data_IF_309856725663
#
_entry.id   IF_309856725663
#
_cell.length_a   1.000
_cell.length_b   1.000
_cell.length_c   1.000
_cell.angle_alpha   90.00
_cell.angle_beta   90.00
_cell.angle_gamma   90.00
#
_symmetry.space_group_name_H-M   'P 1'
#
loop_
_entity.id
_entity.type
_entity.pdbx_description
1 polymer ?
#
# COMPACT_ATOMS: atom_id res chain seq x y z
N UNK A 1 2.18 22.26 -3.49
CA UNK A 1 3.36 21.69 -3.86
C UNK A 1 3.05 21.81 -5.61
N UNK A 2 1.73 21.39 -6.17
CA UNK A 2 1.52 21.12 -7.53
C UNK A 2 1.81 22.01 -8.55
N UNK A 3 1.70 23.51 -8.15
CA UNK A 3 1.53 24.76 -8.62
C UNK A 3 3.32 25.30 -9.03
N UNK A 4 3.95 24.33 -8.14
CA UNK A 4 5.56 24.76 -8.74
C UNK A 4 6.11 23.79 -9.68
N UNK A 5 5.22 22.74 -10.67
CA UNK A 5 5.62 21.97 -11.38
C UNK A 5 5.68 22.42 -12.96
N UNK A 6 6.47 22.80 -13.50
CA UNK A 6 6.53 23.10 -14.58
C UNK A 6 6.23 21.81 -16.16
N UNK A 7 6.48 20.88 -16.06
CA UNK A 7 6.55 19.61 -16.45
C UNK A 7 5.94 18.50 -15.69
N UNK A 8 4.53 18.77 -15.60
CA UNK A 8 4.48 17.46 -15.27
C UNK A 8 3.86 16.36 -16.18
N UNK A 9 4.62 14.95 -15.12
CA UNK A 9 4.75 13.74 -15.59
C UNK A 9 3.42 13.43 -15.95
N UNK A 10 3.29 12.41 -17.17
CA UNK A 10 2.09 11.77 -17.33
C UNK A 10 1.79 10.70 -16.42
N UNK A 11 0.84 10.06 -15.82
CA UNK A 11 0.10 10.03 -14.28
C UNK A 11 -1.59 8.74 -15.13
N UNK A 12 -1.65 8.07 -15.09
CA UNK A 12 -2.39 7.02 -15.37
C UNK A 12 -3.53 7.73 -14.11
N UNK A 13 -4.81 7.90 -15.21
CA UNK A 13 -6.24 8.43 -14.09
C UNK A 13 -7.40 7.82 -13.74
N UNK A 14 -7.34 6.44 -14.26
CA UNK A 14 -8.23 5.91 -14.96
C UNK A 14 -8.89 4.80 -13.59
N UNK A 15 -7.82 4.29 -12.56
CA UNK A 15 -8.02 3.54 -11.43
C UNK A 15 -7.01 4.10 -10.41
N UNK A 16 -7.05 4.28 -9.19
CA UNK A 16 -6.16 5.02 -8.13
C UNK A 16 -5.00 4.08 -7.88
N UNK A 17 -5.11 2.87 -8.50
CA UNK A 17 -3.81 1.62 -8.36
C UNK A 17 -2.99 2.00 -9.37
N UNK A 18 -3.43 2.22 -10.78
CA UNK A 18 -2.68 2.41 -11.22
C UNK A 18 -1.39 3.98 -11.24
N UNK A 19 -2.39 4.83 -11.04
CA UNK A 19 -2.01 6.02 -10.77
C UNK A 19 -0.70 6.03 -9.29
N UNK A 20 -0.96 5.28 -8.63
CA UNK A 20 -0.16 5.17 -7.37
C UNK A 20 0.94 4.15 -7.61
N UNK A 21 1.28 3.36 -8.52
CA UNK A 21 2.67 2.43 -9.28
C UNK A 21 2.72 3.61 -10.32
N UNK A 22 2.43 4.63 -11.35
CA UNK A 22 3.44 5.35 -11.77
C UNK A 22 3.99 6.29 -10.78
N UNK A 23 3.28 6.83 -9.95
CA UNK A 23 4.03 7.20 -8.68
C UNK A 23 5.14 6.96 -8.08
N UNK A 24 5.03 5.96 -7.85
CA UNK A 24 6.26 4.67 -6.88
C UNK A 24 7.48 4.92 -8.35
N UNK A 25 7.06 4.82 -9.69
CA UNK A 25 8.15 4.02 -10.45
C UNK A 25 8.62 5.78 -10.65
N UNK A 26 7.69 6.91 -10.53
CA UNK A 26 8.41 8.13 -10.73
C UNK A 26 9.11 8.66 -9.38
N UNK A 27 8.87 7.81 -8.26
CA UNK A 27 9.73 8.42 -7.21
C UNK A 27 11.09 7.53 -7.16
N UNK A 28 11.05 6.33 -7.61
CA UNK A 28 11.99 5.33 -8.05
C UNK A 28 13.15 5.84 -8.68
N UNK A 29 12.79 6.62 -10.26
CA UNK A 29 13.81 7.45 -10.92
C UNK A 29 13.87 8.66 -10.13
N UNK A 30 13.60 9.28 -8.75
CA UNK A 30 13.70 10.31 -8.75
C UNK A 30 13.05 11.39 -8.90
N UNK A 31 11.84 11.49 -9.51
CA UNK A 31 11.38 12.48 -9.95
C UNK A 31 10.51 12.77 -8.61
N UNK A 32 10.55 14.48 -8.84
CA UNK A 32 10.34 15.35 -7.47
C UNK A 32 8.59 15.52 -7.09
N UNK A 33 8.63 15.24 -6.28
CA UNK A 33 7.31 14.99 -5.57
C UNK A 33 6.10 16.06 -5.88
N UNK A 34 6.66 17.21 -5.87
CA UNK A 34 5.93 18.85 -6.69
C UNK A 34 5.18 17.88 -7.99
N UNK A 35 5.89 17.43 -9.21
CA UNK A 35 5.41 16.85 -10.18
C UNK A 35 5.03 16.09 -10.38
N UNK A 36 5.10 15.21 -9.15
CA UNK A 36 4.03 13.64 -8.99
C UNK A 36 3.03 14.04 -8.95
N UNK A 37 2.32 15.16 -8.25
CA UNK A 37 1.37 15.81 -7.51
C UNK A 37 0.93 16.37 -8.63
N UNK A 38 1.34 16.84 -9.12
CA UNK A 38 0.59 17.62 -10.33
C UNK A 38 0.64 16.98 -11.18
N UNK A 39 0.68 16.16 -11.79
CA UNK A 39 0.72 14.56 -12.94
C UNK A 39 -0.26 14.43 -12.28
N UNK A 40 -0.93 13.76 -10.66
CA UNK A 40 -2.08 13.38 -10.43
C UNK A 40 -3.27 14.57 -10.66
N UNK A 41 -3.12 15.72 -9.95
CA UNK A 41 -4.01 15.92 -10.70
C UNK A 41 -4.58 16.24 -11.62
N UNK A 42 -3.36 16.66 -12.79
CA UNK A 42 -3.82 16.41 -14.15
C UNK A 42 -4.07 14.86 -14.12
N UNK A 43 -3.67 13.99 -14.04
CA UNK A 43 -4.64 12.83 -14.49
C UNK A 43 -6.00 12.66 -13.81
N UNK A 44 -6.51 13.07 -12.70
CA UNK A 44 -7.90 13.15 -12.22
C UNK A 44 -8.80 14.15 -12.93
N UNK A 45 -8.29 15.42 -13.85
CA UNK A 45 -9.01 15.71 -14.73
C UNK A 45 -9.14 15.13 -16.23
N UNK A 46 -8.16 14.85 -16.66
CA UNK A 46 -8.20 14.00 -17.58
C UNK A 46 -9.62 12.91 -17.64
N UNK A 47 -9.07 12.11 -16.51
CA UNK A 47 -10.67 11.26 -16.36
C UNK A 47 -11.38 11.87 -16.49
N UNK A 48 -11.79 13.12 -15.69
CA UNK A 48 -13.24 13.45 -15.60
C UNK A 48 -13.96 13.42 -17.05
N UNK A 49 -12.91 14.70 -17.74
CA UNK A 49 -12.91 15.00 -18.89
C UNK A 49 -13.07 13.76 -20.14
N UNK A 50 -12.48 12.36 -19.87
CA UNK A 50 -12.75 11.69 -21.21
C UNK A 50 -13.38 10.38 -20.12
N UNK A 51 -14.41 10.64 -19.07
CA UNK A 51 -15.16 9.33 -18.64
C UNK A 51 -16.64 10.37 -18.27
N UNK A 52 -16.88 11.40 -17.75
CA UNK A 52 -17.64 11.97 -17.43
C UNK A 52 -18.42 13.24 -18.49
N UNK A 53 -17.29 14.07 -19.10
CA UNK A 53 -18.31 14.76 -19.76
C UNK A 53 -17.92 14.71 -21.45
N UNK A 54 -17.44 13.14 -21.32
CA UNK A 54 -17.35 13.22 -23.07
C UNK A 54 -18.46 12.76 -23.54
N UNK A 55 -18.53 13.89 -24.78
CA UNK A 55 -19.45 14.07 -25.70
C UNK A 55 -20.36 15.39 -25.23
N UNK A 56 -20.01 16.01 -23.98
CA UNK A 56 -20.92 17.14 -23.33
C UNK A 56 -20.60 18.46 -23.82
N UNK A 57 -21.14 19.22 -24.52
CA UNK A 57 -20.85 20.59 -24.92
C UNK A 57 -20.60 21.43 -23.52
N UNK A 58 -19.67 22.01 -22.67
CA UNK A 58 -19.21 22.34 -21.46
C UNK A 58 -19.33 23.89 -21.89
N UNK A 59 -20.50 24.17 -21.32
CA UNK A 59 -20.71 25.73 -21.15
C UNK A 59 -20.15 26.98 -20.33
N UNK A 60 -19.83 27.89 -20.49
CA UNK A 60 -19.11 28.85 -19.42
C UNK A 60 -19.60 30.26 -19.19
N UNK A 61 -19.61 30.40 -18.12
CA UNK A 61 -18.77 29.88 -16.93
C UNK A 61 -19.27 28.66 -16.20
N UNK A 62 -18.33 27.96 -15.87
CA UNK A 62 -18.05 26.76 -15.05
C UNK A 62 -18.24 27.00 -13.71
N UNK A 63 -19.08 26.24 -13.08
CA UNK A 63 -19.39 26.40 -11.44
C UNK A 63 -18.27 25.09 -11.41
N UNK A 64 -17.31 25.37 -10.34
CA UNK A 64 -16.62 24.25 -9.76
C UNK A 64 -16.22 23.94 -8.20
N UNK A 65 -17.53 22.91 -7.55
CA UNK A 65 -18.01 23.04 -6.29
C UNK A 65 -17.25 21.59 -6.05
N UNK A 66 -17.69 21.57 -4.45
CA UNK A 66 -17.06 20.40 -3.37
C UNK A 66 -16.22 20.88 -2.61
N UNK A 67 -15.48 19.48 -2.19
CA UNK A 67 -14.34 20.39 -1.50
C UNK A 67 -12.75 20.14 -1.91
N UNK A 68 -12.75 19.25 -2.98
CA UNK A 68 -12.14 18.83 -3.87
C UNK A 68 -11.37 21.01 -4.78
N UNK A 69 -12.60 21.68 -4.94
CA UNK A 69 -12.54 23.11 -5.46
C UNK A 69 -11.48 23.82 -4.34
N UNK A 70 -11.26 23.34 -3.25
CA UNK A 70 -10.44 23.98 -2.63
C UNK A 70 -8.58 23.62 -2.90
N UNK A 71 -8.57 23.38 -4.15
CA UNK A 71 -7.18 22.08 -3.98
C UNK A 71 -6.61 23.37 -5.32
N UNK A 72 -5.82 24.12 -5.36
CA UNK A 72 -5.27 25.12 -6.24
C UNK A 72 -4.70 24.36 -7.57
N UNK A 73 -3.67 22.93 -7.31
CA UNK A 73 -3.64 22.51 -8.46
C UNK A 73 -4.90 21.21 -9.33
N UNK A 74 -5.59 20.91 -8.40
CA UNK A 74 -6.95 20.83 -9.35
C UNK A 74 -7.90 21.76 -10.06
N UNK A 75 -7.60 23.04 -9.64
CA UNK A 75 -8.05 23.86 -10.30
C UNK A 75 -7.53 24.29 -11.10
N UNK A 76 -5.93 25.06 -11.35
CA UNK A 76 -5.17 24.83 -12.74
C UNK A 76 -5.52 23.36 -13.20
N UNK A 77 -4.98 22.49 -12.97
CA UNK A 77 -5.46 20.98 -13.77
C UNK A 77 -6.84 21.15 -14.59
N UNK A 78 -7.92 21.58 -13.88
CA UNK A 78 -9.32 21.83 -14.64
C UNK A 78 -9.46 22.97 -15.58
N UNK A 79 -8.69 23.88 -15.33
CA UNK A 79 -8.48 25.19 -16.00
C UNK A 79 -8.06 24.85 -17.45
N UNK A 80 -6.32 24.06 -17.46
CA UNK A 80 -5.66 23.70 -18.55
C UNK A 80 -6.50 22.60 -19.62
N UNK A 81 -7.18 21.41 -18.80
CA UNK A 81 -7.93 20.80 -19.60
C UNK A 81 -8.81 20.84 -20.07
N UNK A 82 -9.82 21.50 -19.44
CA UNK A 82 -10.65 22.14 -20.16
C UNK A 82 -11.28 23.48 -21.20
N UNK A 83 -9.80 23.84 -21.31
CA UNK A 83 -8.91 24.78 -21.83
C UNK A 83 -10.16 26.39 -21.56
N UNK A 84 -9.98 26.18 -20.29
CA UNK A 84 -10.55 28.03 -19.60
C UNK A 84 -9.74 29.09 -19.92
N UNK A 85 -10.38 29.76 -20.25
CA UNK A 85 -9.81 31.51 -19.56
C UNK A 85 -9.74 32.05 -18.28
N UNK A 86 -8.70 33.08 -17.75
CA UNK A 86 -9.38 33.17 -16.62
C UNK A 86 -10.69 33.59 -15.81
N UNK A 87 -10.91 33.37 -15.05
CA UNK A 87 -12.11 33.46 -14.53
C UNK A 87 -13.59 33.32 -15.40
N UNK A 88 -13.07 32.03 -16.23
CA UNK A 88 -13.78 30.94 -16.62
C UNK A 88 -14.41 29.62 -15.66
N UNK A 89 -13.65 29.25 -14.97
CA UNK A 89 -13.52 28.89 -14.04
C UNK A 89 -14.09 29.23 -12.42
N UNK A 90 -15.39 28.84 -11.93
CA UNK A 90 -16.09 30.07 -10.73
C UNK A 90 -15.87 28.72 -9.52
N UNK A 91 -15.45 29.30 -8.67
CA UNK A 91 -15.12 28.39 -7.32
C UNK A 91 -16.25 29.44 -6.16
N UNK A 92 -17.34 29.27 -5.97
CA UNK A 92 -18.26 29.97 -5.11
C UNK A 92 -17.61 29.91 -3.87
N UNK A 93 -17.33 31.31 -2.81
CA UNK A 93 -17.16 31.16 -1.04
C UNK A 93 -17.92 29.68 -0.70
N UNK A 94 -18.95 29.03 -0.72
CA UNK A 94 -19.82 27.81 0.13
C UNK A 94 -19.49 26.62 -0.73
N UNK A 95 -18.40 26.72 -1.72
CA UNK A 95 -18.26 25.57 -2.36
C UNK A 95 -18.12 23.85 -1.60
N UNK A 96 -17.64 23.90 -0.59
CA UNK A 96 -18.00 22.77 0.63
C UNK A 96 -19.11 22.41 1.36
N UNK A 97 -19.88 23.33 0.71
CA UNK A 97 -21.62 23.42 1.61
C UNK A 97 -22.36 23.22 0.27
N UNK A 98 -22.13 23.59 -0.80
CA UNK A 98 -22.74 23.70 -1.92
C UNK A 98 -24.54 22.85 -1.85
N UNK A 99 -24.30 21.73 -1.92
CA UNK A 99 -25.19 20.77 -2.25
C UNK A 99 -26.00 20.66 -0.98
N UNK A 100 -25.38 21.20 0.61
CA UNK A 100 -25.84 21.20 1.35
C UNK A 100 -27.34 22.83 1.24
N UNK A 101 -26.60 23.79 1.13
CA UNK A 101 -27.42 25.24 1.11
C UNK A 101 -28.20 25.16 -0.09
N UNK A 102 -27.83 24.20 -0.99
CA UNK A 102 -29.20 24.03 -1.76
C UNK A 102 -30.44 23.10 -1.80
N UNK A 103 -30.14 21.95 -0.88
CA UNK A 103 -31.32 21.18 -0.21
C UNK A 103 -31.85 22.28 0.87
N UNK A 104 -31.45 23.29 1.84
CA UNK A 104 -31.95 24.25 2.26
C UNK A 104 -33.05 24.92 1.87
N UNK A 105 -32.55 25.66 0.88
CA UNK A 105 -33.19 26.61 -0.24
C UNK A 105 -34.53 25.93 -0.83
N UNK A 106 -33.94 24.86 -1.23
CA UNK A 106 -35.40 23.76 -1.62
C UNK A 106 -36.69 23.51 -0.87
N UNK A 107 -35.96 23.29 0.46
CA UNK A 107 -36.88 22.69 1.47
C UNK A 107 -37.37 24.43 1.97
N UNK A 108 -37.63 25.50 1.94
CA UNK A 108 -37.35 26.69 2.07
C UNK A 108 -38.65 27.42 1.36
N UNK A 109 -38.09 26.98 -0.08
CA UNK A 109 -39.26 27.59 -1.39
C UNK A 109 -40.78 26.29 -1.27
N UNK A 110 -40.42 25.48 -0.62
CA UNK A 110 -41.62 24.17 -0.61
C UNK A 110 -42.36 24.39 0.47
N UNK A 111 -41.93 25.17 1.56
CA UNK A 111 -42.94 25.58 2.37
C UNK A 111 -43.06 24.17 3.53
N UNK A 112 -42.32 23.36 3.10
CA UNK A 112 -42.64 21.84 4.62
C UNK A 112 -42.19 22.57 5.81
N UNK A 113 -42.81 22.85 6.77
CA UNK A 113 -42.81 23.37 8.12
C UNK A 113 -41.98 22.21 9.40
N UNK A 114 -42.44 21.10 8.95
CA UNK A 114 -41.85 20.02 10.19
C UNK A 114 -40.79 20.52 10.57
N UNK A 115 -41.18 20.56 11.86
CA UNK A 115 -39.63 20.74 12.92
C UNK A 115 -39.10 20.25 13.22
N UNK A 116 -37.41 19.56 12.02
CA UNK A 116 -36.61 18.85 13.00
C UNK A 116 -35.83 19.38 14.22
N UNK A 117 -36.60 18.96 15.02
CA UNK A 117 -35.32 18.88 16.55
C UNK A 117 -34.19 18.34 16.55
N UNK A 118 -33.16 19.49 16.22
CA UNK A 118 -31.84 19.33 16.59
C UNK A 118 -31.42 18.70 18.05
N UNK A 119 -32.72 19.05 19.03
CA UNK A 119 -31.70 18.35 20.26
C UNK A 119 -32.65 17.09 20.89
N UNK A 120 -33.96 16.68 20.56
CA UNK A 120 -34.65 15.42 20.30
C UNK A 120 -33.12 14.26 19.18
N UNK A 121 -32.77 14.71 18.33
CA UNK A 121 -31.82 14.18 17.54
C UNK A 121 -30.95 13.76 18.22
N UNK A 122 -30.03 14.92 19.02
CA UNK A 122 -28.81 14.06 19.74
C UNK A 122 -28.75 12.89 20.70
N UNK A 123 -29.83 13.03 21.17
CA UNK A 123 -30.72 12.43 22.24
C UNK A 123 -30.74 11.15 22.09
N UNK A 124 -30.93 10.90 21.03
CA UNK A 124 -32.28 9.84 20.55
C UNK A 124 -31.38 8.72 19.61
N UNK A 125 -30.26 9.49 18.92
CA UNK A 125 -29.30 8.92 17.76
C UNK A 125 -28.68 7.43 18.27
N UNK A 126 -28.82 6.87 19.41
CA UNK A 126 -28.19 5.63 19.25
C UNK A 126 -29.59 4.28 19.07
N UNK A 127 -28.74 3.49 17.97
CA UNK A 127 -29.65 2.34 17.82
C UNK A 127 -30.83 2.24 16.75
N UNK A 128 -30.18 2.20 15.38
CA UNK A 128 -30.76 2.11 14.41
C UNK A 128 -29.74 1.77 13.26
N UNK A 129 -28.93 0.43 13.92
CA UNK A 129 -27.98 -0.20 13.08
C UNK A 129 -28.36 -1.63 13.33
N UNK A 130 -28.52 -2.31 11.79
CA UNK A 130 -28.71 -3.42 11.53
C UNK A 130 -27.65 -4.86 11.45
N UNK A 131 -27.43 -5.07 12.19
CA UNK A 131 -26.38 -6.23 12.23
C UNK A 131 -26.53 -7.17 10.65
N UNK A 132 -25.38 -6.84 9.81
CA UNK A 132 -25.72 -7.58 8.62
C UNK A 132 -25.27 -9.37 8.89
N UNK A 133 -25.89 -9.84 8.63
CA UNK A 133 -25.85 -11.52 8.97
C UNK A 133 -24.75 -12.19 7.92
N UNK A 134 -23.40 -12.31 8.53
CA UNK A 134 -22.74 -13.27 7.75
C UNK A 134 -22.60 -14.79 7.72
N UNK A 135 -22.22 -14.93 6.30
CA UNK A 135 -22.18 -16.65 6.69
C UNK A 135 -20.89 -17.06 6.37
N UNK A 136 -19.83 -16.51 7.03
CA UNK A 136 -18.63 -17.08 6.98
C UNK A 136 -17.96 -17.47 8.17
N UNK A 137 -17.12 -18.03 8.32
CA UNK A 137 -16.85 -19.27 9.48
C UNK A 137 -15.85 -18.11 10.13
N UNK A 138 -15.09 -18.04 11.19
CA UNK A 138 -14.32 -17.28 12.36
C UNK A 138 -13.20 -17.51 11.53
N UNK A 139 -11.68 -16.28 11.89
CA UNK A 139 -11.05 -16.80 11.77
C UNK A 139 -10.07 -17.31 12.97
N UNK A 140 -9.35 -18.23 12.49
CA UNK A 140 -8.61 -18.81 13.80
C UNK A 140 -7.17 -18.92 13.51
N UNK A 141 -6.45 -18.97 14.31
CA UNK A 141 -4.81 -19.00 13.99
C UNK A 141 -4.05 -19.07 15.44
N UNK A 142 -3.10 -20.35 15.59
CA UNK A 142 -2.05 -20.67 16.57
C UNK A 142 -1.11 -20.25 16.09
N UNK A 143 -0.11 -19.07 16.78
CA UNK A 143 0.97 -19.36 16.53
C UNK A 143 1.96 -20.02 17.17
N UNK A 144 2.98 -20.72 15.96
CA UNK A 144 3.78 -21.68 16.84
C UNK A 144 4.40 -20.82 17.87
N UNK A 145 4.87 -21.77 19.34
CA UNK A 145 5.83 -21.07 20.41
C UNK A 145 7.07 -19.97 20.15
N UNK A 146 7.72 -20.20 18.69
CA UNK A 146 8.79 -19.44 18.25
C UNK A 146 8.36 -18.84 16.95
N UNK A 147 7.56 -17.87 16.97
CA UNK A 147 7.79 -16.65 16.16
C UNK A 147 9.77 -16.58 15.52
N UNK A 148 10.07 -17.34 14.66
CA UNK A 148 11.21 -17.31 13.94
C UNK A 148 11.69 -16.13 13.94
N UNK A 149 12.39 -14.93 15.32
CA UNK A 149 12.84 -13.70 14.86
C UNK A 149 14.43 -14.14 16.16
N UNK A 150 14.41 -15.12 16.76
CA UNK A 150 15.81 -15.38 17.45
C UNK A 150 16.56 -15.89 16.31
N UNK A 151 17.25 -15.50 15.09
CA UNK A 151 18.58 -16.18 14.14
C UNK A 151 19.39 -14.64 14.13
N UNK A 152 19.08 -13.92 14.78
CA UNK A 152 20.10 -12.26 15.05
C UNK A 152 20.76 -13.29 16.19
N UNK A 153 22.11 -14.06 16.30
CA UNK A 153 23.27 -14.20 16.51
C UNK A 153 23.73 -12.67 17.18
N UNK A 154 23.36 -12.72 18.67
CA UNK A 154 24.13 -11.48 19.33
C UNK A 154 25.69 -12.25 19.04
N UNK A 155 26.39 -11.38 18.28
CA UNK A 155 27.76 -11.50 18.44
C UNK A 155 28.54 -11.42 19.70
N UNK A 156 28.77 -13.15 20.01
CA UNK A 156 29.40 -12.67 21.74
C UNK A 156 30.50 -12.14 21.51
N UNK A 157 31.35 -10.92 21.76
CA UNK A 157 32.81 -10.69 22.04
C UNK A 157 33.38 -11.23 22.68
N UNK A 158 34.24 -11.72 22.15
CA UNK A 158 35.29 -12.50 22.41
C UNK A 158 36.41 -11.94 23.11
N UNK A 159 36.95 -12.19 24.11
CA UNK A 159 38.30 -11.39 24.61
C UNK A 159 39.40 -10.47 23.45
N UNK A 160 39.42 -10.76 22.34
CA UNK A 160 39.92 -10.49 21.12
C UNK A 160 38.72 -10.39 19.90
N UNK A 161 39.01 -9.33 18.97
CA UNK A 161 37.87 -9.21 17.77
C UNK A 161 38.58 -9.28 16.78
N UNK A 162 38.47 -10.82 16.82
CA UNK A 162 38.75 -11.01 15.14
C UNK A 162 37.71 -10.48 14.19
N UNK A 163 38.50 -10.15 12.99
CA UNK A 163 38.21 -9.12 12.08
C UNK A 163 37.08 -10.33 11.73
N UNK A 164 35.65 -10.42 11.23
CA UNK A 164 35.04 -10.82 10.43
C UNK A 164 34.32 -10.76 9.28
N UNK A 165 34.66 -11.81 7.94
CA UNK A 165 34.39 -11.00 6.77
C UNK A 165 32.91 -11.19 6.98
N UNK A 166 32.18 -9.76 5.93
CA UNK A 166 30.50 -9.96 5.74
C UNK A 166 29.76 -9.95 4.73
N UNK A 167 29.31 -10.19 4.25
CA UNK A 167 28.49 -9.52 2.97
C UNK A 167 27.40 -9.08 2.91
N UNK A 168 26.95 -7.60 2.58
CA UNK A 168 25.74 -7.23 2.76
C UNK A 168 24.82 -7.12 1.72
N UNK A 169 23.87 -7.49 1.98
CA UNK A 169 22.23 -7.59 1.00
C UNK A 169 21.69 -6.32 1.72
N UNK A 170 21.21 -5.63 0.53
CA UNK A 170 20.31 -4.61 0.35
C UNK A 170 18.91 -4.68 -0.84
N UNK A 171 17.54 -4.76 0.09
CA UNK A 171 16.45 -5.20 -0.45
C UNK A 171 15.82 -4.00 -0.45
N UNK A 172 15.21 -3.03 -2.16
CA UNK A 172 14.72 -1.99 -1.83
C UNK A 172 13.15 -2.16 -2.83
N UNK A 173 12.23 -2.38 -1.15
CA UNK A 173 10.83 -2.47 -1.43
C UNK A 173 10.44 -1.46 -2.12
N UNK A 174 9.35 -0.79 -2.73
CA UNK A 174 8.33 0.20 -2.80
C UNK A 174 7.98 0.82 -1.08
N UNK A 175 7.92 0.01 -0.46
CA UNK A 175 7.23 0.71 0.92
C UNK A 175 8.02 0.19 1.85
N UNK A 176 9.02 -0.62 1.70
CA UNK A 176 10.30 -1.20 2.91
C UNK A 176 11.66 -1.44 2.26
N UNK A 177 12.41 -0.91 2.81
CA UNK A 177 14.14 -1.06 2.50
C UNK A 177 14.97 -2.00 3.83
N UNK A 178 15.35 -3.34 2.90
CA UNK A 178 15.61 -4.22 4.73
C UNK A 178 16.95 -4.07 3.77
N UNK A 179 18.24 -4.28 5.53
CA UNK A 179 19.12 -4.31 4.88
C UNK A 179 19.79 -5.67 5.82
N UNK A 180 20.81 -6.59 5.75
CA UNK A 180 21.40 -7.71 6.22
C UNK A 180 22.54 -8.11 6.36
N UNK A 181 23.24 -8.23 6.94
CA UNK A 181 24.76 -8.50 6.70
C UNK A 181 25.33 -10.13 7.66
N UNK A 182 25.89 -10.37 6.63
CA UNK A 182 25.83 -12.23 6.76
C UNK A 182 27.49 -12.62 6.82
N UNK A 183 27.80 -13.27 7.76
CA UNK A 183 28.88 -14.25 7.52
C UNK A 183 29.38 -15.10 6.85
N UNK A 184 30.35 -15.79 6.24
CA UNK A 184 30.48 -16.97 5.84
C UNK A 184 29.62 -17.96 5.98
N UNK A 185 29.73 -18.37 7.39
CA UNK A 185 28.57 -19.66 7.72
C UNK A 185 27.32 -19.15 8.17
N UNK A 186 26.33 -18.50 7.09
CA UNK A 186 25.13 -18.00 6.94
C UNK A 186 24.77 -17.22 8.37
N UNK A 187 25.26 -16.38 8.99
CA UNK A 187 24.87 -16.30 10.64
C UNK A 187 24.26 -14.37 9.90
N UNK A 188 23.38 -14.01 10.35
CA UNK A 188 23.03 -12.51 10.69
C UNK A 188 23.61 -12.33 11.56
N UNK A 189 24.62 -11.09 11.53
CA UNK A 189 25.12 -10.29 11.92
C UNK A 189 24.32 -9.09 12.37
N UNK A 190 24.02 -8.54 11.81
CA UNK A 190 22.94 -6.95 11.67
C UNK A 190 22.30 -7.21 10.80
N UNK A 191 20.91 -6.72 10.90
CA UNK A 191 19.64 -6.42 9.98
C UNK A 191 18.94 -4.69 10.42
N UNK A 192 18.73 -4.40 9.33
CA UNK A 192 17.68 -3.23 9.54
C UNK A 192 15.85 -3.63 8.92
N UNK A 193 15.08 -3.13 9.12
CA UNK A 193 13.87 -2.79 8.38
C UNK A 193 13.36 -1.82 8.60
N UNK A 194 13.30 -1.12 7.29
CA UNK A 194 13.05 0.94 7.98
C UNK A 194 11.84 0.80 6.69
N UNK A 195 11.43 2.05 6.62
CA UNK A 195 10.15 2.36 5.51
C UNK A 195 10.84 2.94 4.58
N UNK A 196 10.52 3.18 3.44
CA UNK A 196 11.16 3.72 2.02
C UNK A 196 10.48 5.31 2.05
N UNK A 197 9.24 5.08 2.15
CA UNK A 197 8.86 6.54 2.49
C UNK A 197 9.01 7.71 1.03
N UNK A 198 8.97 7.06 -0.04
CA UNK A 198 9.63 7.16 -1.41
C UNK A 198 11.00 7.91 -1.23
N UNK A 199 11.56 7.85 -0.71
CA UNK A 199 12.77 8.04 -0.47
C UNK A 199 13.95 7.10 -0.68
N UNK A 200 14.54 6.09 -1.08
CA UNK A 200 14.72 5.28 -1.44
C UNK A 200 16.44 4.99 -0.56
N UNK A 201 17.10 6.41 -1.17
CA UNK A 201 18.54 6.81 -1.02
C UNK A 201 18.70 7.37 0.47
N UNK A 202 17.87 7.87 1.36
CA UNK A 202 17.62 8.33 2.93
C UNK A 202 17.57 7.12 3.17
N UNK A 203 16.87 6.16 3.41
CA UNK A 203 16.39 4.69 4.08
C UNK A 203 17.19 3.84 3.67
N UNK A 204 18.15 3.99 2.70
CA UNK A 204 19.56 3.05 2.50
C UNK A 204 20.45 3.58 3.19
N UNK A 205 20.91 4.64 3.47
CA UNK A 205 21.67 5.55 4.03
C UNK A 205 21.61 5.46 5.96
N UNK A 206 20.36 5.47 6.11
CA UNK A 206 20.18 5.22 7.35
C UNK A 206 20.67 4.01 7.82
N UNK A 207 20.08 3.10 7.79
CA UNK A 207 19.91 1.77 7.49
C UNK A 207 21.50 1.37 7.56
N UNK A 208 22.72 1.94 6.93
CA UNK A 208 23.94 1.90 6.59
C UNK A 208 24.54 2.41 7.94
N UNK A 209 24.34 3.26 7.95
CA UNK A 209 24.97 4.34 9.81
C UNK A 209 24.26 3.41 10.76
N UNK A 210 23.22 3.03 10.83
CA UNK A 210 22.72 2.27 12.29
C UNK A 210 23.67 0.91 12.12
N UNK A 211 23.56 0.38 11.33
CA UNK A 211 24.56 -1.38 11.39
C UNK A 211 26.25 -0.62 10.92
N UNK A 212 26.28 0.06 10.68
CA UNK A 212 28.26 1.00 10.54
C UNK A 212 28.00 0.70 12.02
N UNK A 213 27.30 1.76 12.85
CA UNK A 213 27.44 1.75 14.38
C UNK A 213 27.17 0.63 15.37
N UNK A 214 26.70 -0.23 14.91
CA UNK A 214 25.93 -1.58 15.47
C UNK A 214 27.93 -2.20 15.24
N UNK A 215 27.95 -2.79 14.16
CA UNK A 215 28.55 -3.73 13.79
C UNK A 215 30.51 -3.27 14.51
N UNK A 216 30.66 -1.85 14.18
CA UNK A 216 32.23 -0.81 13.95
C UNK A 216 33.27 -1.70 13.02
N UNK A 217 34.31 -1.63 14.12
CA UNK A 217 35.38 -1.69 13.22
C UNK A 217 35.38 -3.97 13.67
N UNK A 218 34.49 -4.82 13.53
CA UNK A 218 34.68 -6.05 13.75
C UNK A 218 34.03 -6.75 12.70
N UNK A 219 33.74 -6.15 11.63
CA UNK A 219 33.14 -6.37 10.84
C UNK A 219 34.08 -5.79 9.16
N UNK A 220 34.17 -6.60 8.16
CA UNK A 220 34.57 -6.41 6.82
C UNK A 220 33.83 -6.78 5.84
N UNK A 221 33.15 -5.61 5.45
CA UNK A 221 31.92 -6.14 4.19
C UNK A 221 33.01 -6.02 2.83
N UNK A 222 33.04 -7.52 2.34
CA UNK A 222 33.70 -7.82 1.38
C UNK A 222 33.13 -8.21 0.18
N UNK A 223 31.96 -8.29 0.07
CA UNK A 223 30.82 -8.14 -0.62
C UNK A 223 29.56 -7.52 -0.35
N UNK A 224 28.79 -6.92 -1.49
CA UNK A 224 27.79 -5.90 -1.74
C UNK A 224 26.43 -6.82 -2.74
N UNK A 225 25.36 -6.75 -2.37
CA UNK A 225 24.31 -7.47 -3.02
C UNK A 225 23.29 -6.80 -2.60
N UNK A 226 22.74 -6.31 -4.14
CA UNK A 226 21.10 -5.00 -3.94
C UNK A 226 20.00 -5.95 -4.87
N UNK A 227 19.01 -5.95 -4.32
CA UNK A 227 17.81 -6.66 -5.22
C UNK A 227 16.47 -5.61 -4.27
N UNK A 228 15.21 -5.76 -5.08
CA UNK A 228 14.07 -5.34 -4.80
C UNK A 228 13.73 -4.63 -6.23
N UNK A 229 12.59 -3.64 -5.86
CA UNK A 229 12.03 -2.41 -6.92
C UNK A 229 13.45 -1.10 -7.20
N UNK A 230 13.86 -0.90 -6.14
CA UNK A 230 15.15 0.03 -6.66
C UNK A 230 16.73 -0.39 -6.33
N UNK A 231 16.23 -1.72 -6.95
CA UNK A 231 17.91 -2.53 -6.92
C UNK A 231 19.06 -1.72 -7.99
N UNK A 232 18.93 -1.40 -9.22
CA UNK A 232 19.97 -0.47 -9.99
C UNK A 232 20.23 0.98 -9.05
N UNK A 233 19.01 1.39 -9.46
CA UNK A 233 19.45 3.18 -8.44
C UNK A 233 20.50 3.10 -7.34
N UNK A 234 20.23 1.61 -6.44
CA UNK A 234 20.85 1.56 -5.14
C UNK A 234 22.17 1.02 -4.98
N UNK A 235 21.84 0.14 -6.27
CA UNK A 235 23.23 -0.62 -6.46
C UNK A 235 24.26 0.23 -6.99
N UNK A 236 24.38 1.34 -7.83
CA UNK A 236 24.52 2.15 -8.54
C UNK A 236 25.29 3.52 -7.37
N UNK A 237 24.56 3.59 -6.21
CA UNK A 237 24.81 4.45 -4.97
C UNK A 237 25.73 3.65 -4.20
N UNK A 238 25.56 2.52 -3.72
CA UNK A 238 26.25 1.35 -3.23
C UNK A 238 27.53 0.96 -3.52
N UNK A 239 27.53 1.06 -5.19
CA UNK A 239 28.67 0.47 -5.56
C UNK A 239 28.36 -1.41 -5.58
N UNK A 240 27.22 -1.70 -5.29
CA UNK A 240 27.19 -2.98 -5.59
C UNK A 240 27.98 -3.94 -6.17
N UNK A 241 28.37 -5.48 -5.69
CA UNK A 241 29.00 -6.17 -6.67
C UNK A 241 28.05 -6.87 -7.84
N UNK A 242 26.77 -7.02 -7.01
CA UNK A 242 25.72 -7.82 -7.53
C UNK A 242 24.40 -7.18 -7.59
N UNK A 243 23.99 -6.85 -8.89
CA UNK A 243 22.65 -6.42 -8.80
C UNK A 243 21.72 -7.63 -9.45
N UNK A 244 20.21 -8.15 -8.23
CA UNK A 244 19.85 -9.35 -8.66
C UNK A 244 18.40 -9.40 -8.97
N UNK A 245 17.23 -10.01 -8.89
CA UNK A 245 15.92 -9.52 -8.72
C UNK A 245 15.64 -10.42 -7.92
N UNK A 246 14.30 -9.93 -6.80
CA UNK A 246 13.64 -10.23 -5.84
C UNK A 246 12.98 -12.26 -5.87
N UNK A 247 12.66 -12.41 -7.12
CA UNK A 247 12.23 -13.50 -7.28
C UNK A 247 13.74 -14.71 -6.85
N UNK A 248 14.89 -14.65 -7.38
CA UNK A 248 15.93 -14.90 -7.13
C UNK A 248 16.75 -15.23 -5.70
N UNK A 249 16.81 -13.87 -5.17
CA UNK A 249 16.94 -13.61 -3.92
C UNK A 249 15.94 -14.02 -2.57
N UNK A 250 14.74 -14.45 -3.05
CA UNK A 250 13.79 -14.76 -2.45
C UNK A 250 14.12 -16.08 -2.44
N UNK A 251 14.09 -17.01 -4.01
CA UNK A 251 13.82 -18.41 -3.34
C UNK A 251 15.27 -18.73 -3.29
N UNK A 252 16.47 -18.23 -3.55
CA UNK A 252 17.75 -18.38 -2.93
C UNK A 252 17.30 -18.75 -0.94
N UNK A 253 16.88 -17.28 -0.79
CA UNK A 253 16.94 -17.57 1.02
C UNK A 253 15.95 -18.47 1.30
N UNK A 254 14.98 -19.11 1.17
CA UNK A 254 13.67 -19.81 1.04
C UNK A 254 14.40 -21.40 0.71
N UNK A 255 15.81 -21.76 -0.62
CA UNK A 255 16.55 -23.40 0.11
C UNK A 255 17.19 -22.85 0.70
N UNK A 256 18.08 -21.99 0.86
CA UNK A 256 18.91 -22.24 2.41
C UNK A 256 18.51 -22.21 3.28
N UNK A 257 17.46 -21.50 3.70
CA UNK A 257 16.40 -22.04 5.32
C UNK A 257 15.81 -23.50 5.14
N UNK A 258 15.10 -24.04 4.35
CA UNK A 258 14.98 -25.10 4.04
C UNK A 258 14.63 -25.52 2.47
N UNK A 259 15.18 -26.99 2.19
CA UNK A 259 15.74 -27.64 0.86
C UNK A 259 13.81 -28.24 0.39
N UNK A 260 13.22 -28.76 1.33
CA UNK A 260 12.71 -29.15 1.06
C UNK A 260 11.58 -27.71 0.63
N UNK A 261 11.36 -26.59 0.39
CA UNK A 261 10.30 -25.65 0.00
C UNK A 261 10.03 -25.99 -1.45
N UNK A 262 8.92 -26.26 -1.25
CA UNK A 262 8.35 -26.32 -3.41
C UNK A 262 7.30 -25.11 -3.26
N UNK A 263 6.92 -23.91 -2.52
CA UNK A 263 5.89 -22.97 -2.83
C UNK A 263 6.40 -22.30 -2.21
N UNK A 264 6.66 -20.99 -2.67
CA UNK A 264 6.17 -19.75 -1.89
C UNK A 264 4.79 -18.56 -1.68
N UNK A 265 4.89 -18.19 -1.06
CA UNK A 265 3.71 -17.07 -1.28
C UNK A 265 4.45 -16.10 -0.38
N UNK A 266 3.74 -14.77 -1.37
CA UNK A 266 4.43 -13.78 -1.10
C UNK A 266 3.49 -12.57 -1.16
N UNK A 267 3.13 -11.13 -0.20
CA UNK A 267 2.11 -10.69 -0.25
C UNK A 267 3.32 -9.56 0.40
N UNK A 268 3.76 -8.73 -0.24
CA UNK A 268 4.48 -7.49 -0.28
C UNK A 268 3.36 -6.42 -0.27
N UNK A 269 3.82 -4.93 0.27
CA UNK A 269 3.31 -3.81 0.23
C UNK A 269 2.55 -3.50 -1.20
N UNK A 270 2.71 -3.95 -2.00
CA UNK A 270 2.77 -3.60 -3.54
C UNK A 270 2.05 -4.15 -4.65
N UNK A 271 2.53 -5.63 -4.49
CA UNK A 271 2.96 -6.60 -5.09
C UNK A 271 2.28 -7.66 -4.48
N UNK A 272 2.46 -8.70 -4.66
CA UNK A 272 2.42 -10.26 -4.00
C UNK A 272 2.43 -11.56 -5.29
N UNK A 273 3.47 -11.95 -5.35
CA UNK A 273 4.06 -12.95 -5.36
C UNK A 273 3.73 -14.56 -5.68
N UNK A 274 3.94 -15.78 -6.55
CA UNK A 274 3.78 -16.47 -6.27
C UNK A 274 5.04 -17.25 -6.60
N UNK A 275 6.14 -18.29 -6.28
CA UNK A 275 7.09 -19.13 -6.81
C UNK A 275 7.18 -20.49 -6.45
N UNK A 276 7.02 -21.48 -7.66
CA UNK A 276 6.79 -22.62 -7.51
C UNK A 276 8.80 -22.93 -7.82
N UNK A 277 9.33 -23.69 -6.40
CA UNK A 277 10.47 -24.37 -6.66
C UNK A 277 10.67 -25.59 -6.62
N UNK A 278 11.17 -26.64 -7.38
CA UNK A 278 11.72 -27.94 -7.62
C UNK A 278 13.35 -28.16 -7.64
N UNK A 279 13.32 -29.28 -6.82
CA UNK A 279 14.73 -29.64 -6.43
C UNK A 279 15.78 -28.21 -6.19
N UNK A 280 15.31 -27.51 -5.49
CA UNK A 280 16.29 -25.87 -5.24
C UNK A 280 16.49 -24.92 -6.46
N UNK A 281 15.70 -25.28 -7.34
CA UNK A 281 15.46 -23.97 -9.07
C UNK A 281 14.02 -23.91 -8.69
N UNK A 282 13.82 -22.84 -9.39
CA UNK A 282 12.64 -21.81 -9.53
C UNK A 282 12.35 -22.31 -11.01
N UNK A 283 11.12 -22.83 -11.04
CA UNK A 283 10.21 -23.56 -12.02
C UNK A 283 8.84 -22.98 -12.60
N UNK A 284 8.12 -21.76 -12.03
CA UNK A 284 7.36 -21.39 -12.36
C UNK A 284 7.17 -20.10 -11.58
N UNK A 285 7.02 -18.95 -11.36
CA UNK A 285 6.64 -17.40 -10.78
C UNK A 285 5.29 -16.83 -11.28
N UNK A 286 4.81 -15.97 -10.96
CA UNK A 286 4.01 -15.36 -11.21
C UNK A 286 3.95 -13.87 -9.67
N UNK A 287 3.20 -13.26 -10.54
CA UNK A 287 3.24 -11.54 -9.74
C UNK A 287 2.40 -10.94 -10.36
N UNK A 288 1.48 -10.29 -9.38
CA UNK A 288 0.13 -9.68 -9.71
C UNK A 288 0.54 -8.06 -10.39
N UNK A 289 0.86 -8.06 -11.64
CA UNK A 289 1.04 -6.66 -11.95
C UNK A 289 0.17 -5.91 -12.64
N UNK A 290 0.36 -4.43 -11.15
CA UNK A 290 -0.29 -3.43 -11.91
C UNK A 290 -1.40 -3.63 -10.92
N UNK A 291 -1.87 -4.58 -9.67
CA UNK A 291 -3.12 -4.28 -9.04
C UNK A 291 -2.55 -4.42 -7.50
N UNK A 292 -3.18 -3.41 -6.67
CA UNK A 292 -2.96 -3.54 -5.27
C UNK A 292 -4.54 -4.14 -4.37
N UNK A 293 -5.11 -4.60 -5.33
CA UNK A 293 -5.38 -6.03 -4.89
C UNK A 293 -5.28 -7.27 -4.26
N UNK A 294 -5.53 -7.80 -3.32
CA UNK A 294 -4.08 -8.74 -2.51
C UNK A 294 -3.39 -8.39 -1.79
N UNK A 295 -2.70 -7.16 -1.36
CA UNK A 295 -1.42 -6.39 -1.50
C UNK A 295 -1.83 -5.32 0.38
N UNK A 296 -0.73 -5.19 1.31
CA UNK A 296 -0.61 -4.91 1.84
C UNK A 296 -0.42 -3.94 2.31
N UNK A 297 -0.71 -2.81 1.27
CA UNK A 297 -0.82 -1.51 1.01
C UNK A 297 -2.59 -1.17 1.03
N UNK A 298 -3.06 -1.81 0.52
CA UNK A 298 -4.60 -1.90 0.63
C UNK A 298 -5.01 -2.33 1.82
N UNK A 299 -4.49 -3.17 2.61
CA UNK A 299 -4.89 -3.13 4.37
C UNK A 299 -4.34 -2.08 5.02
N UNK A 300 -3.62 -1.53 5.18
CA UNK A 300 -2.91 -0.53 5.10
C UNK A 300 -3.97 1.03 5.19
N UNK A 301 -4.19 1.07 4.13
CA UNK A 301 -4.99 2.07 3.72
C UNK A 301 -6.67 2.14 4.06
N UNK A 302 -6.88 0.67 4.32
CA UNK A 302 -8.19 0.24 4.71
C UNK A 302 -8.14 0.54 6.75
N UNK A 303 -7.37 0.11 7.21
CA UNK A 303 -6.92 0.08 8.47
C UNK A 303 -6.60 1.27 9.17
N UNK A 304 -6.27 2.18 8.48
CA UNK A 304 -6.16 3.85 8.90
C UNK A 304 -7.15 4.42 8.40
N UNK A 305 -8.57 4.19 7.44
CA UNK A 305 -9.82 4.46 7.40
C UNK A 305 -10.33 4.61 8.62
N UNK A 306 -10.29 2.80 9.18
CA UNK A 306 -11.35 2.66 10.14
C UNK A 306 -10.57 2.69 11.54
N UNK A 307 -9.61 3.83 11.72
CA UNK A 307 -8.51 4.14 12.81
C UNK A 307 -7.88 2.98 13.70
N UNK A 308 -7.60 1.84 12.77
CA UNK A 308 -6.65 0.70 13.42
C UNK A 308 -5.15 0.69 12.86
N UNK A 309 -3.97 0.17 13.79
CA UNK A 309 -2.57 0.12 13.75
C UNK A 309 -2.61 -1.07 12.82
N UNK A 310 -2.28 -1.30 11.71
CA UNK A 310 -1.96 -2.68 10.96
C UNK A 310 -0.81 -3.33 11.21
N UNK A 311 0.27 -2.33 12.08
CA UNK A 311 1.27 -3.47 12.72
C UNK A 311 0.78 -4.25 14.39
N UNK A 312 -0.25 -3.66 14.91
CA UNK A 312 -0.09 -4.07 16.01
C UNK A 312 -1.30 -4.22 16.72
N UNK A 313 -2.83 -4.18 15.78
CA UNK A 313 -4.20 -4.24 16.26
C UNK A 313 -4.46 -5.48 15.13
N UNK A 314 -4.27 -5.31 13.60
CA UNK A 314 -5.36 -5.84 12.91
C UNK A 314 -5.41 -7.19 12.80
N UNK A 315 -4.19 -8.03 12.95
CA UNK A 315 -4.77 -9.27 13.30
C UNK A 315 -5.39 -9.62 14.10
N UNK A 316 -4.89 -8.97 15.41
CA UNK A 316 -5.57 -9.48 16.85
C UNK A 316 -7.25 -9.44 16.92
N UNK A 317 -7.64 -8.35 16.08
CA UNK A 317 -8.95 -7.84 15.56
C UNK A 317 -9.85 -8.78 14.75
N UNK A 318 -8.92 -9.05 13.43
CA UNK A 318 -9.50 -9.68 12.74
C UNK A 318 -9.91 -11.47 13.03
N UNK A 319 -8.81 -12.04 14.40
CA UNK A 319 -9.35 -12.72 15.10
C UNK A 319 -9.93 -13.29 16.30
N UNK A 320 -10.53 -12.16 16.66
CA UNK A 320 -11.61 -11.66 17.58
C UNK A 320 -12.93 -11.45 17.26
N UNK A 321 -12.77 -11.66 15.12
CA UNK A 321 -14.04 -11.09 14.70
C UNK A 321 -15.67 -12.37 15.18
N UNK A 322 -16.34 -12.17 15.36
CA UNK A 322 -17.48 -13.25 15.57
C UNK A 322 -18.33 -13.08 14.08
N UNK A 323 -18.37 -12.29 13.48
CA UNK A 323 -19.25 -12.78 11.91
C UNK A 323 -18.79 -11.87 10.59
N UNK A 324 -17.06 -12.32 10.14
CA UNK A 324 -16.19 -11.60 8.92
C UNK A 324 -17.57 -11.18 8.14
N UNK A 325 -17.37 -9.73 7.54
CA UNK A 325 -18.22 -9.60 6.71
C UNK A 325 -17.93 -9.82 5.26
N UNK A 326 -18.70 -9.79 3.98
CA UNK A 326 -18.18 -10.12 3.06
C UNK A 326 -18.15 -9.35 1.58
N UNK A 327 -16.88 -8.62 1.63
CA UNK A 327 -16.24 -7.78 1.07
C UNK A 327 -16.11 -8.22 -0.54
N UNK A 328 -16.17 -9.72 -0.80
CA UNK A 328 -15.68 -9.85 -2.22
C UNK A 328 -14.33 -10.20 -2.32
N UNK A 329 -14.22 -10.66 -3.58
CA UNK A 329 -12.71 -10.65 -3.90
C UNK A 329 -12.25 -10.31 -5.21
N UNK A 330 -13.03 -9.15 -5.82
CA UNK A 330 -12.76 -8.20 -6.70
C UNK A 330 -11.48 -7.45 -6.73
N UNK A 331 -11.95 -6.35 -7.31
CA UNK A 331 -10.85 -4.97 -7.34
C UNK A 331 -11.18 -4.40 -6.08
N UNK A 332 -9.81 -3.59 -5.36
CA UNK A 332 -9.78 -2.91 -4.18
C UNK A 332 -11.17 -1.77 -4.10
N UNK A 333 -11.49 -1.31 -5.21
CA UNK A 333 -12.32 -0.40 -5.14
C UNK A 333 -13.86 -0.87 -4.86
N UNK A 334 -14.27 -1.97 -5.50
CA UNK A 334 -15.53 -2.57 -4.68
C UNK A 334 -15.23 -3.23 -3.51
N UNK A 335 -14.25 -3.49 -3.33
CA UNK A 335 -14.14 -3.79 -1.38
C UNK A 335 -14.08 -3.24 -0.72
N UNK A 336 -13.36 -1.78 -0.87
CA UNK A 336 -13.70 -0.71 -0.09
C UNK A 336 -15.35 -0.19 -0.15
N UNK A 337 -16.12 -0.18 -1.20
CA UNK A 337 -17.22 -0.01 -1.45
C UNK A 337 -18.44 -0.92 -0.42
N UNK A 338 -18.19 -2.11 -0.52
CA UNK A 338 -18.10 -3.41 0.10
C UNK A 338 -18.56 -3.04 1.67
N UNK A 339 -17.33 -2.43 2.18
CA UNK A 339 -16.58 -2.11 3.53
C UNK A 339 -17.23 -1.29 4.30
N UNK A 340 -17.46 -0.01 2.99
CA UNK A 340 -17.83 1.22 3.74
C UNK A 340 -20.06 0.70 3.75
N UNK A 341 -20.30 -0.21 2.71
CA UNK A 341 -21.95 -0.46 2.76
C UNK A 341 -21.91 -0.88 4.42
N UNK A 342 -21.21 -1.74 4.43
CA UNK A 342 -21.13 -2.70 5.77
C UNK A 342 -20.90 -1.62 7.00
N UNK A 343 -20.04 -0.80 6.77
CA UNK A 343 -19.78 0.24 7.85
C UNK A 343 -20.69 1.33 8.15
N UNK A 344 -22.00 1.20 7.07
CA UNK A 344 -23.07 2.27 7.25
C UNK A 344 -24.30 1.59 7.55
N UNK A 345 -24.15 0.34 7.42
CA UNK A 345 -25.05 -0.68 8.29
C UNK A 345 -24.53 -1.05 9.54
N UNK A 346 -23.48 -0.78 9.82
CA UNK A 346 -23.36 -0.49 11.63
C UNK A 346 -22.43 -1.76 11.74
N UNK A 347 -21.42 -2.63 10.68
CA UNK A 347 -21.12 -3.52 10.84
C UNK A 347 -19.93 -3.45 12.17
N UNK A 348 -18.89 -4.28 12.96
CA UNK A 348 -18.52 -3.97 14.05
C UNK A 348 -17.08 -3.75 13.02
N UNK A 349 -16.11 -3.17 13.76
CA UNK A 349 -15.13 -2.76 13.35
C UNK A 349 -14.07 -4.45 13.04
N UNK A 350 -14.27 -5.36 13.97
CA UNK A 350 -13.22 -6.30 13.93
C UNK A 350 -13.89 -7.25 13.22
N UNK A 351 -15.07 -7.64 12.34
CA UNK A 351 -15.94 -8.17 11.43
C UNK A 351 -15.79 -7.62 10.40
N UNK A 352 -15.41 -6.44 10.27
CA UNK A 352 -14.84 -5.49 8.94
C UNK A 352 -13.25 -5.92 8.39
N UNK A 353 -12.56 -6.22 9.64
CA UNK A 353 -11.42 -6.69 9.44
C UNK A 353 -11.07 -7.60 9.03
N UNK A 354 -12.01 -8.47 9.80
CA UNK A 354 -11.73 -10.21 9.42
C UNK A 354 -12.15 -10.45 8.05
N UNK A 355 -13.25 -9.61 7.67
CA UNK A 355 -13.91 -9.47 5.64
C UNK A 355 -12.28 -9.27 4.98
N UNK A 356 -12.28 -8.36 5.45
CA UNK A 356 -10.97 -7.70 4.59
C UNK A 356 -9.92 -9.16 4.75
N UNK A 357 -9.10 -9.52 5.47
CA UNK A 357 -8.34 -10.97 5.75
C UNK A 357 -8.84 -11.96 4.67
N UNK A 358 -10.25 -12.56 4.65
CA UNK A 358 -10.11 -13.51 3.89
C UNK A 358 -10.43 -12.53 2.48
N UNK A 359 -10.52 -11.55 2.24
CA UNK A 359 -11.23 -11.15 0.33
C UNK A 359 -9.70 -11.06 -0.21
N UNK A 360 -8.55 -10.29 0.80
CA UNK A 360 -6.97 -10.41 0.43
C UNK A 360 -6.64 -11.87 0.22
N UNK A 361 -6.57 -12.81 0.83
CA UNK A 361 -6.42 -14.21 0.97
C UNK A 361 -7.08 -14.66 -0.20
N UNK A 362 -8.67 -14.84 -0.73
CA UNK A 362 -9.32 -14.99 -1.51
C UNK A 362 -8.61 -14.26 -2.97
N UNK A 363 -8.95 -13.26 -3.08
CA UNK A 363 -8.08 -12.54 -3.90
C UNK A 363 -6.48 -12.86 -4.48
N UNK A 364 -5.59 -13.34 -3.52
CA UNK A 364 -4.55 -13.42 -4.14
C UNK A 364 -4.07 -14.94 -4.34
N UNK A 365 -4.88 -15.89 -3.85
CA UNK A 365 -5.64 -17.38 -4.72
C UNK A 365 -5.75 -17.49 -5.62
N UNK A 366 -6.89 -16.92 -6.19
CA UNK A 366 -7.76 -16.47 -7.26
C UNK A 366 -7.13 -16.04 -8.48
N UNK A 367 -6.23 -14.26 -8.26
CA UNK A 367 -5.48 -13.67 -9.30
C UNK A 367 -4.36 -14.27 -9.31
N UNK A 368 -3.73 -15.00 -8.49
CA UNK A 368 -2.07 -14.85 -8.42
C UNK A 368 -2.34 -16.10 -8.59
N UNK A 369 -2.26 -17.44 -7.69
CA UNK A 369 -1.70 -18.79 -7.71
C UNK A 369 -2.65 -19.08 -8.93
N UNK A 370 -4.07 -18.78 -8.97
CA UNK A 370 -4.85 -19.31 -10.07
C UNK A 370 -4.87 -20.81 -10.05
N UNK A 371 -4.63 -21.60 -11.04
CA UNK A 371 -4.14 -22.73 -11.41
C UNK A 371 -3.28 -23.35 -11.10
N UNK A 372 -2.37 -22.60 -10.98
CA UNK A 372 -0.67 -23.26 -10.67
C UNK A 372 -0.96 -24.58 -9.12
N UNK A 373 0.26 -25.14 -9.56
CA UNK A 373 0.16 -25.94 -8.03
C UNK A 373 0.76 -25.69 -6.62
N UNK A 374 -0.57 -25.66 -5.46
CA UNK A 374 0.34 -25.71 -4.23
C UNK A 374 1.31 -26.99 -3.84
N UNK A 375 2.19 -27.03 -3.71
CA UNK A 375 3.11 -27.82 -3.08
C UNK A 375 2.81 -27.96 -1.70
N UNK A 376 3.40 -28.65 -0.88
CA UNK A 376 3.00 -29.11 0.73
C UNK A 376 3.72 -28.54 1.56
N UNK A 377 5.19 -27.67 1.30
CA UNK A 377 6.18 -27.16 1.88
C UNK A 377 6.08 -25.79 1.71
N UNK A 378 5.27 -24.73 2.18
CA UNK A 378 4.59 -23.66 1.64
C UNK A 378 5.55 -22.73 2.45
N UNK A 379 5.82 -21.54 1.93
CA UNK A 379 6.66 -20.66 2.70
C UNK A 379 6.09 -19.27 2.77
N UNK A 380 5.44 -18.77 3.54
CA UNK A 380 4.56 -17.11 3.50
C UNK A 380 5.41 -15.89 4.28
N UNK A 381 5.37 -15.14 3.06
CA UNK A 381 6.27 -13.92 3.52
C UNK A 381 5.85 -12.85 3.23
N UNK A 382 6.64 -11.65 3.22
CA UNK A 382 6.19 -10.35 2.79
C UNK A 382 6.16 -9.29 3.90
#
# INVERSE_FOLDING_TARGET
>A
MALKSQNPPRIAGRCSVFAKSDMIHLQQIATPDYDIVAGLCFAVARNFKSAIARGKKIRKPVAFVGGVASNAGMVQAFEHILEMETGELVIPEEHRIFCAYGAAMIAREKGQTDTFDLHAYQKNSTNALHNPVSTRDRLEYSFPEQKHYKTTLTLKRGPEPKLTEGYLGIDIGSLSTNLAVIDKNKNVLARRYLMTAGRPIEAVRKGLAEIGEELQDTVKIIGCATTGSGRYLIGDFVGADVVRNEITAQATAAIMLDRKVDTIFEIGGQDSKYISIDDGVVVDFEMNKACAAGTGSFLQEQAEKLGIQINEEFGDRALRASCPVGCGERCTVFMESDLNAYQQAGAEKDDLVAGLAYSIAKNYLTRVVGKRRIGDHIFFQG
#
